data_IF_583993810845
#
_entry.id   IF_583993810845
#
_cell.length_a   1.000
_cell.length_b   1.000
_cell.length_c   1.000
_cell.angle_alpha   90.00
_cell.angle_beta   90.00
_cell.angle_gamma   90.00
#
_symmetry.space_group_name_H-M   'P 1'
#
loop_
_entity.id
_entity.type
_entity.pdbx_description
1 polymer ?
#
# COMPACT_ATOMS: atom_id res chain seq x y z
N UNK A 1 -4.40 0.80 -15.65
CA UNK A 1 -5.10 0.09 -15.56
C UNK A 1 -5.15 -0.28 -14.33
N UNK A 2 -5.82 -0.94 -13.60
CA UNK A 2 -6.26 -1.32 -12.36
C UNK A 2 -5.84 -2.90 -12.58
N UNK A 3 -5.41 -3.22 -11.32
CA UNK A 3 -4.78 -4.83 -10.84
C UNK A 3 -4.88 -4.79 -9.59
N UNK A 4 -6.00 -6.40 -8.99
CA UNK A 4 -5.83 -6.81 -8.24
C UNK A 4 -4.26 -7.23 -7.38
N UNK A 5 -4.33 -7.04 -6.14
CA UNK A 5 -3.16 -7.59 -5.55
C UNK A 5 -3.15 -8.09 -4.21
N UNK A 6 -2.48 -8.61 -3.81
CA UNK A 6 -2.51 -9.12 -2.38
C UNK A 6 -1.78 -8.33 -1.72
N UNK A 7 -2.46 -8.25 0.15
CA UNK A 7 -1.28 -7.68 0.56
C UNK A 7 -1.34 -8.35 2.12
N UNK A 8 -0.38 -7.88 2.79
CA UNK A 8 -0.39 -7.93 4.16
C UNK A 8 -0.02 -6.70 5.39
N UNK A 9 -0.55 -6.85 6.16
CA UNK A 9 -0.19 -5.06 7.01
C UNK A 9 0.89 -5.09 7.46
N UNK A 10 2.06 -4.44 7.84
CA UNK A 10 3.44 -4.94 8.81
C UNK A 10 3.68 -3.73 8.93
N UNK A 11 4.60 -4.00 10.04
CA UNK A 11 4.81 -2.56 10.99
C UNK A 11 5.90 -1.63 10.34
N UNK A 12 5.94 -0.52 10.25
CA UNK A 12 7.27 0.23 9.54
C UNK A 12 8.33 -0.05 10.34
N UNK A 13 9.61 0.55 10.29
CA UNK A 13 10.50 0.42 10.63
C UNK A 13 10.55 1.65 11.78
N UNK A 14 9.61 2.54 12.11
CA UNK A 14 9.37 3.44 13.50
C UNK A 14 8.44 2.82 14.25
N UNK A 15 7.97 3.17 15.40
CA UNK A 15 6.82 3.07 16.50
C UNK A 15 5.88 3.36 16.07
N UNK A 16 4.73 2.57 16.07
CA UNK A 16 3.43 3.05 15.63
C UNK A 16 3.50 3.53 14.37
N UNK A 17 4.03 2.54 13.51
CA UNK A 17 3.55 2.58 11.80
C UNK A 17 3.10 1.67 10.97
N UNK A 18 2.02 1.97 10.67
CA UNK A 18 1.87 0.41 10.08
C UNK A 18 1.70 0.62 8.74
N UNK A 19 2.30 0.03 7.60
CA UNK A 19 2.08 -0.56 6.53
C UNK A 19 1.91 -1.35 5.38
N UNK A 20 1.18 -1.09 4.33
CA UNK A 20 0.81 -2.00 3.40
C UNK A 20 1.73 -2.56 3.05
N UNK A 21 1.94 -3.51 2.55
CA UNK A 21 3.07 -4.14 1.91
C UNK A 21 2.00 -5.37 0.98
N UNK A 22 2.91 -5.16 -0.27
CA UNK A 22 2.44 -6.23 -1.38
C UNK A 22 3.23 -7.15 -1.75
N UNK A 23 2.74 -7.80 -2.34
CA UNK A 23 3.06 -10.04 -1.99
C UNK A 23 5.13 -9.56 -3.05
N UNK A 24 4.80 -8.42 -3.75
CA UNK A 24 6.26 -8.27 -4.64
C UNK A 24 7.53 -7.41 -3.69
N UNK A 25 6.93 -6.75 -2.62
CA UNK A 25 7.73 -6.02 -1.81
C UNK A 25 8.06 -4.73 -1.64
N UNK A 26 6.87 -3.70 -2.74
CA UNK A 26 6.38 -1.91 -2.71
C UNK A 26 5.73 -2.59 -1.27
N UNK A 27 5.77 -1.42 -0.45
CA UNK A 27 4.95 -0.73 0.56
C UNK A 27 4.32 0.43 0.26
N UNK A 28 3.02 0.81 1.23
CA UNK A 28 2.06 1.77 1.01
C UNK A 28 1.75 2.08 2.02
N UNK A 29 1.75 3.60 2.58
CA UNK A 29 1.54 4.07 3.11
C UNK A 29 0.13 5.01 3.86
N UNK A 30 -0.68 4.81 4.57
CA UNK A 30 -2.33 5.44 4.45
C UNK A 30 -2.16 6.65 3.93
N UNK A 31 -2.79 7.19 2.91
CA UNK A 31 -2.92 8.20 2.42
C UNK A 31 -4.27 8.95 2.69
N UNK A 32 -5.40 8.18 2.99
CA UNK A 32 -6.52 9.14 3.23
C UNK A 32 -7.75 7.56 3.02
N UNK A 33 -9.15 8.28 3.56
CA UNK A 33 -9.87 7.43 3.23
C UNK A 33 -11.02 8.15 2.50
N UNK A 34 -12.05 6.91 1.85
CA UNK A 34 -12.96 7.84 1.44
C UNK A 34 -14.31 7.03 1.90
N UNK A 35 -15.61 8.25 1.77
CA UNK A 35 -16.76 7.72 2.35
C UNK A 35 -17.79 6.92 2.06
N UNK A 36 -16.87 5.84 0.98
CA UNK A 36 -17.55 5.00 0.96
C UNK A 36 -17.14 3.66 1.30
N UNK A 37 -15.89 3.86 2.08
CA UNK A 37 -15.71 3.10 3.44
C UNK A 37 -14.28 2.07 2.70
N UNK A 38 -13.86 2.62 1.67
CA UNK A 38 -12.69 2.16 0.66
C UNK A 38 -11.48 3.33 1.85
N UNK A 39 -9.63 3.10 1.84
CA UNK A 39 -9.27 3.60 2.16
C UNK A 39 -7.94 3.60 0.80
N UNK A 40 -7.15 4.40 0.73
CA UNK A 40 -6.20 4.80 -0.10
C UNK A 40 -4.85 5.28 0.64
N UNK A 41 -4.30 4.26 -0.33
CA UNK A 41 -2.48 3.84 0.63
C UNK A 41 -1.85 4.15 -0.85
N UNK A 42 -0.54 5.43 -0.55
CA UNK A 42 -0.11 5.35 -1.34
C UNK A 42 1.61 4.95 -1.02
N UNK A 43 2.28 4.45 -2.48
CA UNK A 43 3.67 4.10 -2.07
C UNK A 43 4.22 5.00 -1.07
N UNK A 44 5.16 4.14 -0.28
CA UNK A 44 5.78 4.90 0.46
C UNK A 44 7.17 5.39 -0.20
N UNK A 45 7.81 5.33 -0.89
CA UNK A 45 8.77 5.68 -2.19
C UNK A 45 7.90 7.42 -2.67
N UNK A 46 7.16 7.43 -2.85
CA UNK A 46 6.67 8.89 -3.43
C UNK A 46 7.46 10.25 -3.17
N UNK A 47 7.76 9.85 -1.75
CA UNK A 47 8.97 10.79 -1.44
C UNK A 47 9.83 11.17 -2.19
N UNK A 48 10.82 10.54 -2.15
CA UNK A 48 12.23 10.11 -3.25
C UNK A 48 12.23 9.92 -4.67
N UNK A 49 11.49 9.15 -4.62
CA UNK A 49 11.11 8.74 -6.41
C UNK A 49 10.29 9.34 -7.17
N UNK A 50 9.37 9.63 -6.43
CA UNK A 50 7.62 10.69 -7.01
C UNK A 50 7.23 9.48 -7.46
N UNK A 51 6.99 8.25 -7.08
CA UNK A 51 6.48 7.31 -7.21
C UNK A 51 4.60 7.73 -7.29
N UNK A 52 3.87 7.69 -8.68
CA UNK A 52 2.38 7.74 -8.23
C UNK A 52 1.40 6.26 -7.91
N UNK A 53 2.55 5.42 -7.94
CA UNK A 53 1.56 3.98 -7.20
C UNK A 53 0.71 4.51 -6.05
N UNK A 54 -0.24 4.16 -6.27
CA UNK A 54 -1.39 3.72 -5.03
C UNK A 54 -2.60 2.14 -5.12
N UNK A 55 -2.79 2.31 -3.72
CA UNK A 55 -3.26 1.15 -4.00
C UNK A 55 -5.01 1.14 -3.14
N UNK A 56 -5.98 0.97 -3.74
CA UNK A 56 -7.41 1.27 -2.72
C UNK A 56 -7.85 -0.28 -2.10
N UNK A 57 -8.30 0.39 -0.78
CA UNK A 57 -8.58 -1.43 -0.05
C UNK A 57 -9.59 -1.22 0.85
N UNK A 58 -10.69 -1.74 0.97
CA UNK A 58 -11.55 -1.81 1.69
C UNK A 58 -11.48 -1.51 3.56
N UNK A 59 -12.12 -1.18 4.20
CA UNK A 59 -11.70 -0.83 5.33
C UNK A 59 -11.71 -2.06 5.96
N UNK A 60 -12.72 -2.79 5.34
CA UNK A 60 -12.45 -4.79 5.97
C UNK A 60 -11.87 -5.10 6.23
N UNK A 61 -11.03 -5.54 4.97
CA UNK A 61 -9.34 -6.16 4.13
C UNK A 61 -8.65 -5.58 5.17
N UNK A 62 -8.52 -3.89 5.39
CA UNK A 62 -7.38 -3.49 6.20
C UNK A 62 -7.44 -3.96 7.86
N UNK A 63 -8.62 -4.28 8.57
CA UNK A 63 -8.86 -4.63 9.86
C UNK A 63 -8.44 -6.21 9.81
N UNK A 64 -8.20 -6.68 8.68
CA UNK A 64 -8.42 -7.86 8.45
C UNK A 64 -6.86 -8.70 8.82
N UNK A 65 -5.95 -7.30 8.30
CA UNK A 65 -4.45 -7.39 8.58
C UNK A 65 -4.03 -7.77 6.83
N UNK A 66 -4.55 -8.69 6.10
CA UNK A 66 -4.33 -8.94 5.01
C UNK A 66 -5.72 -9.12 4.30
N UNK A 67 -5.30 -9.02 2.34
CA UNK A 67 -6.18 -9.43 1.56
C UNK A 67 -6.20 -9.30 0.44
N UNK A 68 -6.93 -8.09 -0.22
CA UNK A 68 -6.61 -7.78 -1.70
C UNK A 68 -7.13 -6.53 -1.87
N UNK A 69 -6.23 -6.03 -2.83
CA UNK A 69 -6.35 -4.56 -3.05
C UNK A 69 -6.16 -3.84 -4.25
N UNK A 70 -6.53 -2.72 -5.01
CA UNK A 70 -6.75 -2.48 -6.39
C UNK A 70 -5.66 -1.29 -6.07
N UNK A 71 -4.61 -2.13 -7.05
CA UNK A 71 -3.55 -1.09 -7.60
C UNK A 71 -3.81 -0.53 -8.70
N UNK A 72 -3.24 1.31 -8.39
CA UNK A 72 -3.90 2.42 -9.80
C UNK A 72 -2.09 2.38 -9.92
N UNK A 73 -2.10 2.64 -11.05
CA UNK A 73 -0.69 3.40 -11.68
C UNK A 73 0.10 2.07 -11.33
N UNK A 74 1.20 2.05 -11.98
CA UNK A 74 2.76 1.17 -12.04
C UNK A 74 3.47 2.17 -10.99
N UNK A 75 4.51 1.05 -10.45
CA UNK A 75 5.54 1.70 -9.81
C UNK A 75 6.54 2.27 -10.72
N UNK A 76 7.46 3.24 -10.46
CA UNK A 76 8.26 3.73 -11.28
C UNK A 76 9.98 3.52 -10.33
N UNK A 77 9.72 1.98 -9.94
CA UNK A 77 11.09 1.71 -9.24
C UNK A 77 10.87 -0.01 -9.07
N UNK A 78 12.10 -0.01 -8.34
CA UNK A 78 11.82 -1.75 -8.22
C UNK A 78 11.22 -2.15 -6.98
N UNK A 79 10.62 -3.03 -6.02
CA UNK A 79 10.48 -3.24 -4.68
C UNK A 79 11.74 -3.35 -4.14
N UNK A 80 11.46 -3.15 -3.05
CA UNK A 80 12.49 -2.92 -1.53
C UNK A 80 12.33 -4.35 -1.00
N UNK A 81 13.85 -4.37 -1.57
CA UNK A 81 14.03 -6.17 -0.86
C UNK A 81 14.45 -5.80 0.60
N UNK A 82 14.08 -6.36 1.37
CA UNK A 82 14.30 -6.25 3.07
C UNK A 82 14.95 -7.11 3.06
N UNK A 83 16.56 -7.06 3.58
CA UNK A 83 17.38 -7.96 4.03
C UNK A 83 17.33 -8.34 5.60
#
# INVERSE_FOLDING_TARGET
MIAGVRFVMTEGGRSGSILLQDLQGYTFSFNGAYKSGIQRWQCSRKRNIKCKAYVRVENSEVDKGRGQALQVNQHCHPPIKSE
#
